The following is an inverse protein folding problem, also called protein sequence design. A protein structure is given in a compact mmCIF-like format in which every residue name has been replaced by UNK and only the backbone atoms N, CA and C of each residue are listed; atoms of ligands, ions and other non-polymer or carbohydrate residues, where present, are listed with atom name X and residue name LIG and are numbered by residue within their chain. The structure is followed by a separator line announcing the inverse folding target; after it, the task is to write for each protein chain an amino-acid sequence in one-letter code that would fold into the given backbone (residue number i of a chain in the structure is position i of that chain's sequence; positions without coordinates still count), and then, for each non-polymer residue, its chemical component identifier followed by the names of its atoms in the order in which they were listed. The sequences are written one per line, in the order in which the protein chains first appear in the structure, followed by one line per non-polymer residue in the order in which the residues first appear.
data_IF_209231982063
#
_entry.id   IF_209231982063
#
_cell.length_a   1.000
_cell.length_b   1.000
_cell.length_c   1.000
_cell.angle_alpha   90.00
_cell.angle_beta   90.00
_cell.angle_gamma   90.00
#
_symmetry.space_group_name_H-M   'P 1'
#
loop_
_entity.id
_entity.type
_entity.pdbx_description
1 polymer ?
#
# COMPACT_ATOMS: atom_id res chain seq x y z
N UNK A 1 -5.70 -26.27 -23.13
CA UNK A 1 -5.44 -24.64 -22.56
C UNK A 1 -4.14 -24.78 -21.54
N UNK A 2 -3.45 -24.25 -22.01
CA UNK A 2 -1.94 -23.70 -20.74
C UNK A 2 -2.37 -22.26 -20.64
N UNK A 3 -2.77 -22.12 -19.21
CA UNK A 3 -3.15 -21.53 -18.18
C UNK A 3 -1.90 -20.67 -18.23
N UNK A 4 -1.28 -19.61 -19.17
CA UNK A 4 -0.64 -18.37 -19.21
C UNK A 4 -1.61 -17.50 -17.53
N UNK A 5 -0.40 -17.67 -17.05
CA UNK A 5 -0.54 -17.31 -15.37
C UNK A 5 0.26 -15.65 -15.78
N UNK A 6 -0.87 -14.66 -16.16
CA UNK A 6 -0.69 -13.09 -16.95
C UNK A 6 -0.13 -12.95 -15.33
N UNK A 7 1.41 -12.70 -15.79
CA UNK A 7 2.28 -12.24 -14.36
C UNK A 7 2.00 -10.25 -14.67
N UNK A 8 1.13 -9.94 -14.20
CA UNK A 8 1.62 -8.28 -13.79
C UNK A 8 0.17 -7.43 -13.10
N UNK A 9 -0.98 -8.37 -12.66
CA UNK A 9 -2.26 -7.55 -12.48
C UNK A 9 -1.99 -7.16 -11.18
N UNK A 10 -0.89 -7.64 -10.45
CA UNK A 10 -0.66 -6.49 -8.69
C UNK A 10 0.50 -5.61 -8.39
N UNK A 11 1.42 -5.90 -10.03
CA UNK A 11 3.08 -4.59 -9.78
C UNK A 11 2.58 -3.27 -9.56
N UNK A 12 1.63 -2.80 -10.20
CA UNK A 12 1.00 -1.46 -9.57
C UNK A 12 0.94 -1.02 -8.14
N UNK A 13 -0.16 -2.14 -7.78
CA UNK A 13 -0.83 -1.49 -6.28
C UNK A 13 0.46 -1.83 -5.52
N UNK A 14 1.12 -2.67 -5.65
CA UNK A 14 2.75 -2.55 -4.60
C UNK A 14 3.49 -1.06 -5.22
N UNK A 15 3.25 -0.44 -5.87
CA UNK A 15 4.48 1.11 -6.23
C UNK A 15 3.43 1.69 -5.33
N UNK A 16 2.01 1.61 -5.81
CA UNK A 16 1.32 2.27 -5.44
C UNK A 16 1.39 2.65 -3.52
N UNK A 17 1.73 1.25 -2.99
CA UNK A 17 1.99 1.18 -1.49
C UNK A 17 3.43 1.12 -1.00
N UNK A 18 4.15 1.17 -2.16
CA UNK A 18 5.31 2.12 -1.97
C UNK A 18 5.95 3.56 -2.19
N UNK A 19 4.71 4.31 -2.74
CA UNK A 19 4.16 5.83 -2.95
C UNK A 19 3.67 6.04 -1.76
N UNK A 20 2.63 5.69 -0.76
CA UNK A 20 1.87 5.99 0.36
C UNK A 20 3.00 5.76 1.47
N UNK A 21 4.16 5.23 1.31
CA UNK A 21 5.40 4.79 2.20
C UNK A 21 6.06 5.77 2.26
N UNK A 22 6.10 6.14 1.34
CA UNK A 22 7.72 7.35 1.20
C UNK A 22 7.00 8.47 1.25
N UNK A 23 5.69 9.09 1.30
CA UNK A 23 5.02 10.28 1.35
C UNK A 23 5.30 10.07 3.23
N UNK A 24 4.89 8.94 3.99
CA UNK A 24 5.14 9.42 5.49
C UNK A 24 6.24 9.53 5.96
N UNK A 25 7.33 8.61 5.40
CA UNK A 25 8.83 9.09 5.41
C UNK A 25 9.43 10.88 5.04
N UNK A 26 8.86 11.11 3.71
CA UNK A 26 9.33 12.26 3.49
C UNK A 26 8.41 13.14 4.62
N UNK A 27 7.27 13.13 4.29
CA UNK A 27 6.84 13.96 5.63
C UNK A 27 7.40 14.08 7.06
N UNK A 28 7.90 12.74 7.58
CA UNK A 28 8.67 12.17 8.95
C UNK A 28 10.16 12.93 9.24
N UNK A 29 10.61 13.10 7.64
CA UNK A 29 12.07 13.68 7.77
C UNK A 29 12.05 15.59 7.42
N UNK A 30 10.91 16.09 7.19
CA UNK A 30 10.29 17.39 6.51
C UNK A 30 11.16 17.66 5.36
N UNK A 31 10.98 16.71 4.48
CA UNK A 31 12.18 16.36 3.07
C UNK A 31 10.35 17.26 2.33
N UNK A 32 11.32 17.16 1.18
CA UNK A 32 10.26 18.24 -0.07
C UNK A 32 9.25 17.40 -0.33
N UNK A 33 8.25 17.33 -0.33
CA UNK A 33 6.95 16.45 -0.72
C UNK A 33 6.12 16.50 -1.76
N UNK A 34 6.42 18.02 -2.70
CA UNK A 34 6.00 18.30 -3.67
C UNK A 34 6.23 17.20 -4.94
N UNK A 35 7.24 16.73 -4.63
CA UNK A 35 7.43 15.88 -6.26
C UNK A 35 6.56 14.77 -5.73
N UNK A 36 6.47 13.99 -4.48
CA UNK A 36 6.10 12.99 -3.93
C UNK A 36 4.57 12.74 -4.32
N UNK A 37 4.03 14.46 -3.78
CA UNK A 37 2.66 14.15 -3.94
C UNK A 37 2.16 14.96 -5.34
N UNK A 38 2.72 15.01 -6.16
CA UNK A 38 2.28 15.46 -7.95
C UNK A 38 2.67 13.65 -8.62
N UNK A 39 3.65 12.99 -8.10
CA UNK A 39 3.34 11.66 -9.01
C UNK A 39 2.25 11.00 -8.05
N UNK A 40 1.78 10.96 -6.48
CA UNK A 40 0.65 10.42 -6.44
C UNK A 40 -0.28 10.88 -6.76
N UNK A 41 -0.88 12.55 -7.10
CA UNK A 41 -2.01 12.80 -7.57
C UNK A 41 -1.99 12.57 -9.23
N UNK A 42 -0.43 12.61 -9.73
CA UNK A 42 -0.44 11.99 -11.58
C UNK A 42 -0.88 10.69 -11.69
N UNK A 43 -0.81 9.81 -11.01
CA UNK A 43 -0.88 8.59 -10.89
C UNK A 43 -2.33 7.97 -10.54
N UNK A 44 -3.26 9.05 -9.17
CA UNK A 44 -4.43 8.61 -9.27
C UNK A 44 -5.06 8.95 -9.99
N UNK A 45 -4.85 10.55 -10.79
CA UNK A 45 -5.63 10.59 -11.54
C UNK A 45 -5.30 9.71 -13.25
N UNK A 46 -4.49 9.23 -13.44
CA UNK A 46 -4.91 8.16 -14.17
C UNK A 46 -5.60 7.36 -14.17
N UNK A 47 -5.04 6.40 -13.09
CA UNK A 47 -6.30 5.55 -12.58
C UNK A 47 -7.56 5.96 -12.75
N UNK A 48 -7.79 6.65 -12.53
CA UNK A 48 -9.53 7.06 -12.41
C UNK A 48 -9.84 7.65 -14.10
N UNK A 49 -9.06 7.93 -15.03
CA UNK A 49 -9.34 8.24 -15.95
C UNK A 49 -9.21 7.20 -16.94
N UNK A 50 -8.58 6.35 -17.12
CA UNK A 50 -7.99 5.27 -17.74
C UNK A 50 -8.83 4.22 -17.46
N UNK A 51 -9.65 3.72 -18.39
CA UNK A 51 -10.86 2.22 -18.49
C UNK A 51 -9.82 1.00 -18.22
N UNK A 52 -10.25 0.41 -17.74
CA UNK A 52 -9.41 -1.13 -17.68
C UNK A 52 -8.42 -0.83 -16.47
N UNK A 53 -8.30 0.02 -14.96
CA UNK A 53 -7.86 0.11 -14.69
C UNK A 53 -8.14 0.19 -13.24
N UNK A 54 -7.65 -1.06 -12.30
CA UNK A 54 -8.20 -1.67 -10.89
C UNK A 54 -8.09 0.02 -9.79
N UNK A 55 -8.87 0.52 -9.94
CA UNK A 55 -8.45 1.59 -9.20
C UNK A 55 -8.73 1.24 -7.08
N UNK A 56 -9.49 0.37 -6.97
CA UNK A 56 -9.50 -0.57 -5.91
C UNK A 56 -8.11 -1.32 -5.49
N UNK A 57 -7.41 -1.54 -6.56
CA UNK A 57 -6.35 -1.73 -6.11
C UNK A 57 -5.50 -1.34 -5.90
N UNK A 58 -5.30 -0.08 -6.86
CA UNK A 58 -4.01 0.80 -6.37
C UNK A 58 -4.42 1.71 -5.20
N UNK A 59 -5.69 2.11 -4.49
CA UNK A 59 -6.08 2.87 -3.72
C UNK A 59 -5.75 1.89 -2.38
N UNK A 60 -6.27 0.46 -2.46
CA UNK A 60 -6.06 -0.49 -1.45
C UNK A 60 -4.41 -0.77 -0.96
N UNK A 61 -3.96 -0.73 -2.04
CA UNK A 61 -2.38 -0.74 -2.08
C UNK A 61 -1.28 1.02 -1.21
N UNK A 62 -1.82 1.39 -1.68
CA UNK A 62 -1.42 2.94 -1.30
C UNK A 62 -1.97 3.15 0.32
N UNK A 63 -3.05 2.84 0.30
CA UNK A 63 -3.50 2.84 2.33
C UNK A 63 -2.74 1.78 2.78
N UNK A 64 -2.63 0.52 2.78
CA UNK A 64 -1.94 -0.59 3.45
C UNK A 64 -0.54 -0.11 3.31
N UNK A 65 0.45 0.42 2.30
CA UNK A 65 1.75 0.65 2.09
C UNK A 65 1.82 2.26 3.37
N UNK A 66 0.98 3.29 3.18
CA UNK A 66 0.89 4.42 4.18
C UNK A 66 0.85 3.83 5.52
N UNK A 67 0.26 3.03 5.96
CA UNK A 67 -0.19 2.34 7.04
C UNK A 67 0.62 1.64 7.43
N UNK A 68 1.65 0.62 6.67
CA UNK A 68 2.69 0.11 7.27
C UNK A 68 4.04 0.64 7.22
N UNK A 69 4.23 2.12 6.06
CA UNK A 69 5.16 3.07 6.24
C UNK A 69 5.37 3.62 7.69
N UNK A 70 3.94 4.34 8.02
CA UNK A 70 3.56 4.77 9.62
C UNK A 70 3.75 4.17 10.65
N UNK A 71 3.49 3.03 10.55
CA UNK A 71 3.84 1.90 11.72
C UNK A 71 5.46 1.61 11.67
N UNK A 72 6.33 1.13 11.02
CA UNK A 72 7.64 1.34 10.82
C UNK A 72 8.55 2.91 11.19
N UNK A 73 8.01 3.95 10.68
CA UNK A 73 8.45 4.82 10.78
C UNK A 73 8.65 5.98 12.24
N UNK A 74 7.01 5.70 12.82
CA UNK A 74 6.71 5.96 13.72
C UNK A 74 6.66 5.65 15.22
N UNK A 75 7.17 4.05 15.04
CA UNK A 75 7.07 3.21 16.10
C UNK A 75 8.47 3.80 17.34
N UNK A 76 7.63 4.13 18.59
CA UNK A 76 8.67 4.52 19.69
C UNK A 76 9.96 4.02 19.65
N UNK A 77 10.79 4.77 19.94
CA UNK A 77 12.51 4.57 19.59
C UNK A 77 12.78 3.61 21.27
N UNK A 78 13.41 2.84 21.39
CA UNK A 78 13.72 1.67 22.23
C UNK A 78 13.12 0.80 22.35
N UNK A 79 13.36 -0.13 23.37
CA UNK A 79 13.18 -1.72 23.51
C UNK A 79 12.19 -2.33 22.81
N UNK A 80 10.71 -1.41 22.79
CA UNK A 80 9.78 -1.67 22.39
C UNK A 80 9.32 -1.59 21.17
N UNK A 81 10.84 -0.79 20.08
CA UNK A 81 10.19 -0.46 18.96
C UNK A 81 10.05 -2.10 18.11
N UNK A 82 11.29 -2.83 18.06
CA UNK A 82 10.90 -4.08 17.12
C UNK A 82 9.33 -4.24 17.43
N UNK A 83 8.98 -4.69 18.84
CA UNK A 83 7.65 -5.34 19.23
C UNK A 83 6.35 -4.39 18.73
N UNK A 84 6.17 -3.23 18.61
CA UNK A 84 5.13 -2.58 17.81
C UNK A 84 5.26 -2.57 16.12
N UNK A 85 6.41 -2.84 15.92
CA UNK A 85 6.69 -2.72 14.13
C UNK A 85 6.12 -4.13 13.87
N UNK A 86 6.52 -5.43 14.94
CA UNK A 86 6.30 -6.79 14.27
C UNK A 86 4.46 -6.67 14.42
N UNK A 87 3.82 -6.23 16.04
CA UNK A 87 2.58 -6.48 15.86
C UNK A 87 1.65 -5.54 14.60
N UNK A 88 2.39 -4.33 14.49
CA UNK A 88 1.50 -3.26 13.72
C UNK A 88 1.72 -3.66 12.39
N UNK A 89 3.03 -4.50 11.53
CA UNK A 89 2.75 -4.89 10.28
C UNK A 89 1.85 -6.20 10.27
N UNK A 90 2.31 -7.21 11.46
CA UNK A 90 1.50 -8.43 11.47
C UNK A 90 -0.05 -8.18 11.16
N UNK A 91 -0.67 -6.36 12.40
CA UNK A 91 -2.01 -6.85 11.94
C UNK A 91 -2.30 -6.05 11.10
N UNK A 92 -1.67 -5.08 9.77
CA UNK A 92 -2.12 -4.79 8.57
C UNK A 92 -2.15 -6.33 8.01
N UNK A 93 -1.26 -7.32 8.02
CA UNK A 93 -1.35 -8.27 6.67
C UNK A 93 -2.31 -9.14 7.40
N UNK A 94 -2.70 -8.90 8.72
CA UNK A 94 -3.62 -10.19 8.96
C UNK A 94 -5.01 -9.47 8.35
N UNK A 95 -5.01 -8.11 8.12
CA UNK A 95 -6.60 -7.30 8.12
C UNK A 95 -6.56 -7.70 6.06
N UNK A 96 -5.01 -7.66 5.63
CA UNK A 96 -5.40 -7.80 4.32
C UNK A 96 -5.64 -8.90 4.16
N UNK A 97 -5.30 -10.33 4.72
CA UNK A 97 -5.56 -11.37 4.29
C UNK A 97 -7.34 -12.09 4.95
N UNK A 98 -7.48 -11.69 5.78
CA UNK A 98 -9.01 -11.41 6.47
C UNK A 98 -9.92 -11.07 5.14
N UNK A 99 -9.08 -9.24 4.59
CA UNK A 99 -10.26 -8.80 3.59
C UNK A 99 -9.92 -9.64 2.26
N UNK A 100 -9.38 -10.37 1.61
CA UNK A 100 -9.10 -11.82 0.63
C UNK A 100 -9.60 -12.83 1.10
N UNK A 101 -9.88 -13.17 2.00
CA UNK A 101 -10.82 -14.67 2.17
C UNK A 101 -11.98 -14.23 2.17
N UNK A 102 -12.37 -13.08 2.62
CA UNK A 102 -14.10 -12.36 3.02
C UNK A 102 -14.21 -12.18 1.38
N UNK A 103 -13.66 -11.35 0.81
CA UNK A 103 -13.39 -11.58 -0.89
C UNK A 103 -14.21 -12.57 -1.77
N UNK A 104 -12.87 -13.95 -1.18
CA UNK A 104 -13.04 -15.13 -2.00
C UNK A 104 -14.59 -15.84 -1.18
N UNK A 105 -14.89 -15.47 -0.11
CA UNK A 105 -16.32 -16.55 0.13
C UNK A 105 -17.04 -15.42 -0.43
N UNK A 106 -17.29 -14.07 -1.28
CA UNK A 106 -18.28 -13.44 -1.13
C UNK A 106 -18.41 -13.62 -3.08
N UNK A 107 -17.37 -14.20 -3.64
CA UNK A 107 -17.07 -14.63 -4.90
C UNK A 107 -17.39 -16.45 -5.47
N UNK A 108 -17.64 -17.14 -4.24
CA UNK A 108 -18.00 -18.78 -4.22
C UNK A 108 -19.51 -18.76 -3.75
#
# INVERSE_FOLDING_TARGET
PEYSVGGTLGASGAIFGLMGALAVIALKVHGDIRSVLAWIGINFLLTVVLSNISWQGHLGGFLAGTAVGAILVYAPRGPRRTTVQLLGVSAVALVVLALIVARIVQLS
#
